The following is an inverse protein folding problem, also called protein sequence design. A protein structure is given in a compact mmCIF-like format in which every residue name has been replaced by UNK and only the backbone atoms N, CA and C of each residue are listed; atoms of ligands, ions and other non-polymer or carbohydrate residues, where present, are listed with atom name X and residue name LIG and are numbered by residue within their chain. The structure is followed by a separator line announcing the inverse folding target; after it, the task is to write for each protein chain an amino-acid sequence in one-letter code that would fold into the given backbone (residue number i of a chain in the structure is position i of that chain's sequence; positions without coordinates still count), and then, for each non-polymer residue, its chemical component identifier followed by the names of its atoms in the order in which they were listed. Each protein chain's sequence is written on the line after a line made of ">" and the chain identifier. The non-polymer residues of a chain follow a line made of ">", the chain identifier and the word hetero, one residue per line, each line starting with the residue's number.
data_IF_117721412981
#
_entry.id   IF_117721412981
#
_cell.length_a   1.000
_cell.length_b   1.000
_cell.length_c   1.000
_cell.angle_alpha   90.00
_cell.angle_beta   90.00
_cell.angle_gamma   90.00
#
_symmetry.space_group_name_H-M   'P 1'
#
loop_
_entity.id
_entity.type
_entity.pdbx_description
1 polymer ?
#
# COMPACT_ATOMS: atom_id res chain seq x y z
N UNK A 1 -7.00 12.84 -8.89
CA UNK A 1 -8.14 11.94 -8.29
C UNK A 1 -9.27 11.78 -8.02
N UNK A 2 -9.61 13.15 -6.89
CA UNK A 2 -11.19 13.30 -6.73
C UNK A 2 -12.03 13.66 -7.61
N UNK A 3 -12.00 14.18 -9.11
CA UNK A 3 -12.57 14.55 -10.19
C UNK A 3 -12.89 12.99 -11.27
N UNK A 4 -12.19 11.66 -10.71
CA UNK A 4 -12.19 10.74 -11.45
C UNK A 4 -12.87 9.81 -10.41
N UNK A 5 -12.66 9.66 -9.22
CA UNK A 5 -13.39 8.70 -8.03
C UNK A 5 -14.71 9.24 -8.33
N UNK A 6 -14.97 10.43 -8.15
CA UNK A 6 -16.38 11.58 -8.45
C UNK A 6 -17.32 10.92 -9.86
N UNK A 7 -16.49 10.48 -10.47
CA UNK A 7 -17.18 10.30 -12.19
C UNK A 7 -16.88 8.78 -11.98
N UNK A 8 -16.49 7.75 -11.78
CA UNK A 8 -16.07 6.52 -11.98
C UNK A 8 -14.86 6.68 -12.92
N UNK A 9 -14.43 7.80 -13.65
CA UNK A 9 -13.38 7.74 -14.59
C UNK A 9 -12.30 6.56 -14.32
N UNK A 10 -11.49 5.51 -15.35
CA UNK A 10 -10.46 5.69 -15.59
C UNK A 10 -9.85 6.28 -15.90
N UNK A 11 -8.32 6.48 -15.68
CA UNK A 11 -7.44 7.13 -15.97
C UNK A 11 -5.95 6.76 -16.46
N UNK A 12 -5.72 6.96 -17.99
CA UNK A 12 -4.38 6.74 -18.53
C UNK A 12 -3.21 8.12 -18.44
N UNK A 13 -2.26 7.58 -18.11
CA UNK A 13 -0.99 8.17 -17.99
C UNK A 13 -0.61 8.31 -19.61
N UNK A 14 -0.19 9.52 -20.44
CA UNK A 14 0.59 9.37 -21.65
C UNK A 14 2.06 10.06 -21.25
N UNK A 15 3.24 9.65 -20.85
CA UNK A 15 4.63 10.15 -20.75
C UNK A 15 5.25 10.20 -22.39
N UNK A 16 5.51 11.82 -22.19
CA UNK A 16 6.08 12.58 -23.80
C UNK A 16 7.64 12.39 -23.44
N UNK A 17 8.44 11.76 -24.32
CA UNK A 17 10.32 11.93 -24.11
C UNK A 17 10.47 10.86 -23.74
N UNK A 18 12.10 11.06 -23.68
CA UNK A 18 12.82 10.29 -23.60
C UNK A 18 12.43 10.53 -21.47
N UNK A 19 12.82 8.73 -21.40
CA UNK A 19 12.49 8.28 -20.15
C UNK A 19 13.93 8.36 -19.37
N UNK A 20 14.17 10.05 -18.92
CA UNK A 20 15.25 10.43 -17.95
C UNK A 20 14.92 11.48 -16.79
N UNK A 21 15.07 10.80 -16.05
CA UNK A 21 15.18 11.59 -14.96
C UNK A 21 16.52 12.76 -14.22
N UNK A 22 15.80 13.85 -14.43
CA UNK A 22 16.84 14.54 -13.78
C UNK A 22 17.99 13.99 -12.10
N UNK A 23 16.95 13.40 -11.32
CA UNK A 23 17.24 12.81 -9.99
C UNK A 23 17.07 11.86 -9.71
N UNK A 24 16.25 11.15 -10.62
CA UNK A 24 16.36 9.56 -11.24
C UNK A 24 16.25 8.83 -11.51
N UNK A 25 17.29 7.76 -11.52
CA UNK A 25 17.89 7.25 -12.88
C UNK A 25 16.76 6.24 -14.10
N UNK A 26 16.94 5.83 -14.85
CA UNK A 26 16.27 5.65 -15.49
C UNK A 26 15.66 4.17 -15.16
N UNK A 27 16.34 3.51 -14.79
CA UNK A 27 15.67 2.23 -13.53
C UNK A 27 14.82 2.31 -12.82
N UNK A 28 14.72 3.44 -12.15
CA UNK A 28 13.79 3.78 -10.85
C UNK A 28 12.67 4.42 -11.53
N UNK A 29 13.00 5.30 -12.53
CA UNK A 29 11.85 5.11 -13.06
C UNK A 29 11.00 4.35 -14.03
N UNK A 30 11.74 3.38 -14.51
CA UNK A 30 11.02 1.79 -15.01
C UNK A 30 10.33 1.12 -14.15
N UNK A 31 10.90 1.08 -12.87
CA UNK A 31 10.22 0.74 -11.71
C UNK A 31 8.99 1.22 -11.07
N UNK A 32 8.96 2.54 -11.01
CA UNK A 32 7.76 3.48 -10.35
C UNK A 32 6.79 3.15 -12.17
N UNK A 33 6.88 2.97 -13.46
CA UNK A 33 6.11 2.95 -14.07
C UNK A 33 5.27 1.51 -14.16
N UNK A 34 6.49 0.70 -14.11
CA UNK A 34 5.58 -1.20 -13.98
C UNK A 34 5.24 -1.24 -12.49
N UNK A 35 5.63 -0.40 -11.67
CA UNK A 35 4.36 -0.51 -10.64
C UNK A 35 2.97 0.08 -10.35
N UNK A 36 3.23 1.19 -11.33
CA UNK A 36 1.71 2.00 -11.38
C UNK A 36 1.08 1.12 -12.50
N UNK A 37 1.81 0.57 -13.67
CA UNK A 37 0.75 -1.12 -14.54
C UNK A 37 0.34 -1.76 -13.34
N UNK A 38 1.46 -2.61 -12.64
CA UNK A 38 1.16 -3.91 -12.26
C UNK A 38 0.10 -3.83 -10.91
N UNK A 39 0.33 -2.91 -10.01
CA UNK A 39 0.35 -2.83 -8.57
C UNK A 39 -1.11 -2.31 -8.45
N UNK A 40 -1.25 -1.07 -9.21
CA UNK A 40 -2.24 0.01 -9.31
C UNK A 40 -3.19 -0.14 -10.82
N UNK A 41 -2.88 -0.83 -11.45
CA UNK A 41 -3.64 -1.33 -12.59
C UNK A 41 -4.04 0.34 -13.68
N UNK A 42 -3.06 0.88 -13.33
CA UNK A 42 -2.98 2.71 -14.05
C UNK A 42 -2.38 2.09 -15.59
N UNK A 43 -2.80 2.33 -16.77
CA UNK A 43 -2.07 2.12 -17.86
C UNK A 43 -1.34 3.42 -17.87
N UNK A 44 -0.21 3.24 -18.29
CA UNK A 44 0.56 4.09 -19.16
C UNK A 44 1.77 3.78 -20.60
N UNK A 45 0.81 4.79 -21.05
CA UNK A 45 1.60 5.05 -22.60
C UNK A 45 2.52 5.59 -22.76
N UNK A 46 3.57 5.61 -23.29
CA UNK A 46 4.59 6.21 -23.90
C UNK A 46 5.32 6.79 -25.11
N UNK A 47 5.17 7.60 -24.99
CA UNK A 47 5.13 8.35 -27.09
C UNK A 47 6.96 9.60 -26.62
N UNK A 48 7.60 9.23 -27.74
CA UNK A 48 9.26 10.07 -28.03
C UNK A 48 9.15 11.47 -28.13
N UNK A 49 8.16 11.23 -28.87
CA UNK A 49 8.00 13.30 -29.96
C UNK A 49 6.68 13.57 -29.36
N UNK A 50 6.10 14.77 -29.63
CA UNK A 50 4.91 15.61 -29.64
C UNK A 50 3.88 14.83 -30.82
N UNK A 51 4.65 14.69 -32.06
CA UNK A 51 3.78 14.19 -33.03
C UNK A 51 3.44 12.64 -33.05
N UNK A 52 3.95 11.93 -32.26
CA UNK A 52 3.56 10.20 -31.70
C UNK A 52 2.58 10.89 -30.98
N UNK A 53 2.48 11.68 -29.52
CA UNK A 53 1.59 11.94 -28.53
C UNK A 53 0.41 12.56 -29.79
N UNK A 54 -0.07 13.47 -30.65
CA UNK A 54 -0.90 13.79 -31.31
C UNK A 54 -1.12 12.59 -31.66
N UNK A 55 -0.68 11.60 -32.44
CA UNK A 55 -0.94 10.65 -33.62
C UNK A 55 -1.90 9.49 -32.27
N UNK A 56 -1.04 9.53 -31.65
CA UNK A 56 -1.71 8.51 -30.03
C UNK A 56 -3.11 8.96 -29.37
N UNK A 57 -3.05 10.47 -29.29
CA UNK A 57 -4.57 11.19 -29.56
C UNK A 57 -5.66 11.01 -30.56
N UNK A 58 -5.33 11.09 -31.47
CA UNK A 58 -6.33 10.46 -32.24
C UNK A 58 -6.99 9.21 -32.45
N UNK A 59 -5.46 8.34 -32.40
CA UNK A 59 -5.88 6.67 -31.85
C UNK A 59 -7.07 6.51 -30.89
N UNK A 60 -6.79 7.48 -29.97
CA UNK A 60 -7.93 7.11 -29.20
C UNK A 60 -9.36 7.47 -29.17
N UNK A 61 -9.23 9.05 -29.94
CA UNK A 61 -10.56 9.49 -30.32
C UNK A 61 -11.20 8.89 -31.48
N UNK A 62 -10.47 8.41 -32.80
CA UNK A 62 -11.21 7.49 -33.36
C UNK A 62 -11.56 6.10 -32.64
N UNK A 63 -10.99 5.04 -31.71
CA UNK A 63 -11.42 4.19 -30.26
C UNK A 63 -12.79 4.48 -30.02
N UNK A 64 -13.05 5.27 -29.57
CA UNK A 64 -14.04 6.27 -28.61
C UNK A 64 -15.37 6.04 -29.70
N UNK A 65 -14.85 6.90 -30.44
CA UNK A 65 -15.78 7.70 -31.21
C UNK A 65 -16.53 6.45 -32.54
N UNK A 66 -15.69 5.03 -32.61
CA UNK A 66 -15.85 4.01 -33.33
C UNK A 66 -16.16 2.99 -32.15
N UNK A 67 -16.14 3.30 -31.27
CA UNK A 67 -16.42 2.20 -29.89
C UNK A 67 -16.71 2.40 -28.43
N UNK A 68 -18.14 3.25 -28.27
CA UNK A 68 -17.83 3.89 -26.84
C UNK A 68 -17.56 2.97 -25.81
N UNK A 69 -17.96 1.98 -25.91
CA UNK A 69 -17.83 1.07 -25.35
C UNK A 69 -16.58 0.32 -24.81
N UNK A 70 -15.69 0.56 -25.81
CA UNK A 70 -14.00 0.39 -25.72
C UNK A 70 -13.63 0.72 -24.37
N UNK A 71 -13.49 1.63 -23.66
CA UNK A 71 -13.11 1.90 -22.34
C UNK A 71 -14.18 1.38 -21.28
N UNK A 72 -15.14 1.26 -21.20
CA UNK A 72 -16.32 0.67 -20.22
C UNK A 72 -15.53 -0.28 -19.47
N UNK A 73 -15.47 -0.23 -18.29
CA UNK A 73 -14.75 -1.33 -17.24
C UNK A 73 -16.05 -2.40 -17.29
N UNK A 74 -15.31 -3.92 -17.89
CA UNK A 74 -16.17 -5.16 -17.27
C UNK A 74 -16.91 -5.41 -15.74
N UNK A 75 -18.31 -5.16 -16.21
CA UNK A 75 -18.65 -5.79 -14.68
C UNK A 75 -18.16 -6.93 -13.96
N UNK A 76 -17.36 -7.82 -14.34
CA UNK A 76 -16.52 -8.68 -13.99
C UNK A 76 -15.68 -8.51 -13.16
N UNK A 77 -14.75 -7.11 -13.35
CA UNK A 77 -13.86 -6.66 -12.67
C UNK A 77 -13.95 -6.65 -11.06
N UNK A 78 -13.88 -7.40 -10.09
CA UNK A 78 -14.05 -6.75 -9.01
C UNK A 78 -13.79 -5.56 -8.24
N UNK A 79 -14.34 -4.82 -8.05
CA UNK A 79 -14.44 -3.23 -7.12
C UNK A 79 -13.75 -3.27 -5.87
N UNK A 80 -13.02 -4.09 -5.55
CA UNK A 80 -12.18 -4.34 -4.82
C UNK A 80 -10.83 -3.84 -4.73
N UNK A 81 -10.35 -4.06 -6.54
CA UNK A 81 -9.20 -3.30 -6.56
C UNK A 81 -8.69 -2.07 -7.55
N UNK A 82 -10.30 -1.54 -8.10
CA UNK A 82 -10.24 0.37 -8.03
C UNK A 82 -10.77 0.79 -6.61
N UNK A 83 -9.91 1.17 -6.22
CA UNK A 83 -9.53 2.63 -5.38
C UNK A 83 -10.29 3.60 -5.61
N UNK A 84 -10.82 3.55 -5.35
CA UNK A 84 -12.12 5.41 -5.66
C UNK A 84 -13.18 5.25 -4.92
N UNK A 85 -13.70 4.28 -3.83
CA UNK A 85 -14.84 4.49 -3.04
C UNK A 85 -14.60 6.31 -1.91
N UNK A 86 -15.26 6.96 -2.34
CA UNK A 86 -15.49 7.74 -1.66
C UNK A 86 -14.32 8.40 -0.49
N UNK A 87 -13.61 9.20 0.06
CA UNK A 87 -13.50 9.26 1.25
C UNK A 87 -14.28 9.44 2.20
N UNK A 88 -15.71 10.17 1.73
CA UNK A 88 -16.72 10.10 2.77
C UNK A 88 -17.70 8.48 3.01
N UNK A 89 -17.89 7.85 1.50
CA UNK A 89 -18.06 6.20 2.33
C UNK A 89 -17.29 5.64 2.94
N UNK A 90 -15.79 5.19 2.62
CA UNK A 90 -14.89 4.88 3.38
C UNK A 90 -14.74 5.74 5.04
N UNK A 91 -15.44 7.11 5.01
CA UNK A 91 -15.63 7.47 6.29
C UNK A 91 -16.65 7.17 7.40
N UNK A 92 -17.93 6.51 6.84
CA UNK A 92 -18.87 6.02 7.07
C UNK A 92 -19.12 4.41 7.47
N UNK A 93 -18.08 3.85 6.82
CA UNK A 93 -18.27 2.94 6.82
C UNK A 93 -17.92 2.51 8.11
N UNK A 94 -18.51 1.47 9.25
CA UNK A 94 -17.85 0.94 10.64
C UNK A 94 -17.03 0.65 10.20
N UNK A 95 -16.76 -0.32 9.76
CA UNK A 95 -15.82 -1.37 9.73
C UNK A 95 -13.87 -0.51 9.34
N UNK A 96 -14.08 0.53 8.44
CA UNK A 96 -13.07 1.31 7.82
C UNK A 96 -12.71 2.56 9.23
N UNK A 97 -13.70 2.80 9.61
CA UNK A 97 -13.92 3.69 11.38
C UNK A 97 -13.17 3.15 12.11
N UNK A 98 -13.50 2.12 12.30
CA UNK A 98 -12.85 1.20 13.34
C UNK A 98 -11.59 0.61 13.32
N UNK A 99 -11.04 0.23 11.82
CA UNK A 99 -10.17 -0.33 11.41
C UNK A 99 -8.85 1.19 11.36
N UNK A 100 -9.45 2.78 11.12
CA UNK A 100 -8.66 3.88 11.54
C UNK A 100 -8.27 3.92 12.83
N UNK A 101 -9.31 4.33 13.71
CA UNK A 101 -8.80 4.21 15.45
C UNK A 101 -8.38 3.20 15.84
N UNK A 102 -8.16 1.65 15.63
CA UNK A 102 -7.29 1.17 15.86
C UNK A 102 -5.90 1.33 15.39
N UNK A 103 -5.58 1.61 14.38
CA UNK A 103 -4.20 1.84 13.80
C UNK A 103 -3.31 3.08 14.17
N UNK A 104 -4.40 3.98 14.73
CA UNK A 104 -3.52 5.08 15.13
C UNK A 104 -2.83 4.61 16.87
N UNK A 105 -3.33 3.61 17.19
CA UNK A 105 -2.27 2.66 18.43
C UNK A 105 -1.38 2.58 17.74
N UNK A 106 -0.15 2.59 18.79
CA UNK A 106 1.42 2.51 18.23
C UNK A 106 1.48 0.83 18.37
N UNK A 107 2.40 0.55 17.11
CA UNK A 107 2.19 -0.93 17.21
C UNK A 107 1.10 -1.85 15.97
N UNK A 108 0.03 -0.95 16.31
CA UNK A 108 -0.79 -1.59 15.25
C UNK A 108 -1.16 -1.09 13.79
N UNK A 109 -0.70 -2.16 12.86
CA UNK A 109 -1.10 -1.65 11.41
C UNK A 109 -2.17 -1.57 10.81
N UNK A 110 -2.59 -0.93 9.76
CA UNK A 110 -3.81 -1.76 9.13
C UNK A 110 -4.49 -3.29 8.99
N UNK A 111 -3.45 -3.93 8.95
CA UNK A 111 -3.34 -5.47 8.74
C UNK A 111 -3.82 -5.91 9.77
N UNK A 112 -3.29 -5.62 10.84
CA UNK A 112 -3.22 -6.11 12.33
C UNK A 112 -5.03 -5.28 12.82
N UNK A 113 -5.16 -4.13 12.53
CA UNK A 113 -6.65 -3.82 13.00
C UNK A 113 -7.80 -4.52 12.60
N UNK A 114 -7.60 -5.16 11.13
CA UNK A 114 -8.69 -5.48 10.44
C UNK A 114 -8.57 -7.18 11.15
N UNK A 115 -7.38 -7.91 11.51
CA UNK A 115 -7.25 -8.65 11.99
C UNK A 115 -7.63 -9.00 13.19
N UNK A 116 -7.85 -7.83 14.17
CA UNK A 116 -8.49 -7.84 15.56
C UNK A 116 -10.02 -7.60 15.27
N UNK A 117 -10.16 -6.98 14.20
CA UNK A 117 -11.88 -6.50 13.99
C UNK A 117 -12.59 -7.72 13.55
N UNK A 118 -11.51 -8.79 12.48
CA UNK A 118 -12.27 -10.01 12.51
C UNK A 118 -12.52 -11.16 13.26
N UNK A 119 -11.56 -10.88 14.25
CA UNK A 119 -11.36 -11.77 15.88
C UNK A 119 -12.73 -11.64 16.45
N UNK A 120 -12.78 -10.57 16.91
CA UNK A 120 -13.62 -9.78 17.90
C UNK A 120 -14.71 -9.31 17.36
N UNK A 121 -15.41 -8.88 16.28
CA UNK A 121 -16.60 -8.89 15.08
C UNK A 121 -16.16 -7.09 15.48
N UNK A 122 -16.59 -6.52 15.81
CA UNK A 122 -16.51 -5.07 16.69
C UNK A 122 -15.64 -4.03 16.94
N UNK A 123 -15.52 -2.79 17.18
CA UNK A 123 -14.58 -1.68 17.69
C UNK A 123 -15.38 -2.06 19.49
N UNK A 124 -16.21 -2.09 19.76
CA UNK A 124 -17.06 -2.04 21.15
C UNK A 124 -16.25 -3.49 22.06
N UNK A 125 -16.14 -4.34 21.07
CA UNK A 125 -16.07 -6.01 21.22
C UNK A 125 -14.34 -5.52 21.71
N UNK A 126 -13.67 -5.44 20.81
CA UNK A 126 -12.23 -5.08 21.08
C UNK A 126 -11.76 -4.62 22.14
N UNK A 127 -12.46 -3.20 22.52
CA UNK A 127 -12.31 -2.72 23.52
C UNK A 127 -12.55 -3.01 24.92
N UNK A 128 -13.33 -3.76 24.86
CA UNK A 128 -13.70 -4.50 26.03
C UNK A 128 -12.93 -5.77 26.28
N UNK A 129 -12.10 -6.39 25.63
CA UNK A 129 -11.33 -7.39 25.39
C UNK A 129 -10.12 -7.49 26.41
N UNK A 130 -10.09 -8.88 26.87
CA UNK A 130 -8.86 -8.83 27.82
C UNK A 130 -7.62 -8.26 27.50
N UNK A 131 -6.36 -8.60 27.93
CA UNK A 131 -5.11 -8.22 27.36
C UNK A 131 -4.58 -10.23 26.94
N UNK A 132 -4.85 -10.63 27.63
CA UNK A 132 -4.37 -12.25 26.95
C UNK A 132 -5.33 -12.71 25.77
N UNK A 133 -6.52 -12.78 25.92
CA UNK A 133 -7.38 -12.84 24.04
C UNK A 133 -7.02 -11.82 23.34
N UNK A 134 -6.59 -10.51 23.61
CA UNK A 134 -5.85 -9.54 22.49
C UNK A 134 -4.18 -10.73 22.12
N UNK A 135 -3.54 -10.74 23.36
CA UNK A 135 -2.41 -11.51 22.99
C UNK A 135 -2.39 -12.74 22.06
N UNK A 136 -3.84 -13.28 22.22
CA UNK A 136 -3.68 -14.69 21.33
C UNK A 136 -4.29 -14.68 19.83
N UNK A 137 -4.73 -13.24 19.64
CA UNK A 137 -4.95 -12.89 18.13
C UNK A 137 -3.93 -13.39 17.31
N UNK A 138 -4.22 -14.46 15.79
CA UNK A 138 -3.44 -14.27 15.36
C UNK A 138 -3.59 -13.55 14.14
N UNK A 139 -2.32 -12.68 13.99
CA UNK A 139 -2.06 -12.04 12.87
C UNK A 139 -1.26 -12.60 12.06
N UNK A 140 -1.72 -13.17 10.62
CA UNK A 140 -1.26 -14.31 9.66
C UNK A 140 -0.53 -15.07 10.61
N UNK A 141 1.03 -15.47 10.47
CA UNK A 141 1.47 -16.77 10.83
C UNK A 141 2.03 -16.41 12.06
N UNK A 142 1.93 -14.90 13.01
CA UNK A 142 1.86 -14.78 14.32
C UNK A 142 1.13 -14.41 14.73
N UNK A 143 1.28 -14.74 16.25
CA UNK A 143 0.36 -14.09 17.45
C UNK A 143 0.57 -12.37 17.37
N UNK A 144 -0.61 -11.62 17.91
CA UNK A 144 -0.61 -9.79 18.21
C UNK A 144 0.46 -10.30 19.37
N UNK A 145 0.59 -10.80 19.84
CA UNK A 145 1.77 -11.04 21.25
C UNK A 145 1.37 -10.34 22.33
N UNK A 146 1.97 -10.32 23.88
CA UNK A 146 1.89 -9.89 25.15
C UNK A 146 2.20 -8.66 25.07
N UNK A 147 3.42 -7.71 24.53
CA UNK A 147 3.78 -6.91 24.49
C UNK A 147 3.12 -5.42 23.54
N UNK A 148 2.56 -6.25 22.70
CA UNK A 148 1.28 -5.32 22.22
C UNK A 148 0.08 -5.32 22.77
N UNK A 149 -0.44 -6.35 23.08
CA UNK A 149 -1.74 -6.16 23.74
C UNK A 149 -1.61 -5.59 25.12
N UNK A 150 -0.62 -5.43 25.95
CA UNK A 150 -0.41 -4.88 27.00
C UNK A 150 -0.66 -3.10 26.74
N UNK A 151 0.36 -2.69 25.38
CA UNK A 151 -0.11 -2.03 25.13
C UNK A 151 -1.09 -0.93 24.81
N UNK A 152 -1.95 -1.78 23.87
CA UNK A 152 -2.98 -1.04 23.31
C UNK A 152 -4.16 -1.19 24.47
N UNK A 153 -3.99 -2.03 25.58
CA UNK A 153 -5.07 -2.17 26.53
C UNK A 153 -4.69 -0.85 27.37
N UNK A 154 -3.54 -0.58 27.77
CA UNK A 154 -3.27 0.50 28.58
C UNK A 154 -3.72 1.75 27.72
N UNK A 155 -3.44 2.11 26.90
CA UNK A 155 -4.27 3.28 25.92
C UNK A 155 -5.93 3.47 25.97
N UNK A 156 -6.13 2.14 25.92
CA UNK A 156 -7.36 2.12 25.57
C UNK A 156 -8.90 2.36 27.15
N UNK A 157 -7.35 2.06 27.80
CA UNK A 157 -7.77 2.24 29.60
C UNK A 157 -7.50 3.21 30.29
N UNK A 158 -6.38 4.13 29.95
CA UNK A 158 -5.46 5.24 30.69
C UNK A 158 -6.78 6.20 30.81
N UNK A 159 -6.69 6.50 32.54
CA UNK A 159 -7.67 7.71 32.64
C UNK A 159 -6.64 9.05 32.36
N UNK A 160 -6.82 9.57 31.26
CA UNK A 160 -6.40 10.89 31.60
C UNK A 160 -6.48 12.40 32.17
N UNK A 161 -5.92 11.81 33.42
CA UNK A 161 -5.60 13.39 34.11
C UNK A 161 -4.97 14.30 33.18
N UNK A 162 -5.80 15.83 32.94
CA UNK A 162 -5.02 16.48 31.83
C UNK A 162 -3.82 17.41 32.26
N UNK A 163 -3.04 16.73 33.05
CA UNK A 163 -1.89 17.65 33.23
C UNK A 163 -0.60 16.66 32.68
N UNK A 164 -0.22 15.56 31.91
CA UNK A 164 0.88 14.48 31.45
C UNK A 164 1.37 15.07 29.82
N UNK A 165 0.64 15.92 29.21
CA UNK A 165 0.76 16.12 27.34
C UNK A 165 2.34 16.10 27.07
N UNK A 166 3.66 16.16 28.41
CA UNK A 166 4.55 16.25 28.11
C UNK A 166 5.45 15.39 28.66
N UNK A 167 6.24 14.75 28.16
CA UNK A 167 7.49 13.87 27.95
C UNK A 167 7.57 12.72 27.21
N UNK A 168 7.65 12.39 26.06
CA UNK A 168 8.40 11.44 25.42
C UNK A 168 9.41 11.56 24.20
N UNK A 169 10.01 12.50 24.28
CA UNK A 169 11.05 12.46 22.75
C UNK A 169 12.56 13.02 23.27
N UNK A 170 12.76 11.82 24.43
CA UNK A 170 14.42 11.49 24.47
C UNK A 170 15.05 10.10 24.82
N UNK A 171 14.86 9.27 23.64
CA UNK A 171 15.83 8.26 23.90
C UNK A 171 16.57 7.96 22.47
N UNK A 172 17.43 8.42 22.12
CA UNK A 172 18.34 7.66 21.21
C UNK A 172 19.79 7.74 21.79
N UNK A 173 20.57 7.11 22.10
CA UNK A 173 21.97 6.62 21.84
C UNK A 173 22.58 5.44 23.47
N UNK A 174 22.42 4.51 23.01
CA UNK A 174 23.70 3.48 22.98
C UNK A 174 23.39 2.04 22.36
N UNK A 175 23.40 2.83 20.80
CA UNK A 175 24.06 1.35 20.15
C UNK A 175 25.52 0.84 20.50
N UNK A 176 25.49 -0.60 20.87
CA UNK A 176 26.99 -1.44 20.96
C UNK A 176 26.92 -2.10 19.42
N UNK A 177 28.75 -1.99 19.05
CA UNK A 177 28.84 -2.38 17.95
C UNK A 177 28.69 -3.67 17.86
N UNK A 178 27.73 -4.50 16.65
CA UNK A 178 27.97 -5.84 16.30
C UNK A 178 28.78 -5.94 14.84
N UNK A 179 29.26 -6.54 15.14
CA UNK A 179 30.70 -6.99 13.99
C UNK A 179 30.09 -7.29 12.73
N UNK A 180 30.80 -7.10 11.75
CA UNK A 180 30.76 -7.27 10.47
C UNK A 180 31.15 -8.78 9.98
N UNK A 181 30.17 -9.68 9.62
CA UNK A 181 30.53 -11.30 8.60
C UNK A 181 31.47 -10.94 7.39
N UNK A 182 32.40 -12.04 7.28
CA UNK A 182 33.60 -11.99 6.75
C UNK A 182 32.38 -12.53 4.97
N UNK A 183 32.32 -11.75 4.10
CA UNK A 183 32.08 -12.49 2.29
C UNK A 183 32.36 -14.29 2.28
N UNK A 184 31.66 -14.78 2.10
CA UNK A 184 32.26 -16.34 1.96
C UNK A 184 32.05 -16.54 0.20
N UNK A 185 32.98 -16.29 -0.33
CA UNK A 185 32.77 -16.59 -2.29
C UNK A 185 32.30 -17.73 -2.27
N UNK A 186 31.22 -17.95 -3.24
CA UNK A 186 30.85 -18.72 -3.78
C UNK A 186 31.65 -18.76 -5.15
N UNK A 187 32.01 -19.91 -5.78
CA UNK A 187 32.32 -20.69 -7.16
C UNK A 187 31.27 -20.25 -7.81
N UNK A 188 31.22 -19.03 -9.47
CA UNK A 188 30.31 -19.24 -10.37
C UNK A 188 30.74 -20.38 -11.59
N UNK A 189 29.35 -21.31 -11.25
CA UNK A 189 29.81 -22.52 -12.40
C UNK A 189 28.59 -21.71 -13.47
N UNK A 190 29.13 -21.65 -14.75
CA UNK A 190 28.56 -20.69 -15.99
C UNK A 190 28.13 -22.10 -16.66
N UNK A 191 26.76 -22.12 -16.97
CA UNK A 191 25.75 -23.21 -17.11
C UNK A 191 25.78 -23.51 -19.10
N UNK A 192 27.21 -22.38 -19.86
CA UNK A 192 26.92 -22.32 -20.91
C UNK A 192 27.96 -22.95 -21.48
N UNK A 193 28.72 -24.07 -21.30
CA UNK A 193 29.75 -24.75 -21.89
C UNK A 193 29.35 -26.61 -21.88
N UNK A 194 28.16 -26.31 -23.27
CA UNK A 194 28.16 -28.02 -23.42
C UNK A 194 27.43 -27.92 -24.86
N UNK A 195 27.65 -27.39 -25.87
CA UNK A 195 27.45 -27.32 -27.58
C UNK A 195 28.44 -26.87 -28.48
N UNK A 196 29.47 -27.37 -28.39
CA UNK A 196 30.60 -27.57 -29.71
C UNK A 196 30.69 -28.90 -28.98
N UNK A 197 30.75 -29.98 -30.11
CA UNK A 197 31.87 -31.22 -30.85
C UNK A 197 30.24 -32.09 -30.93
#
# INVERSE_FOLDING_TARGET
>A
MAFATERSASFVYIIEGPLEGRRLSTNALTKYLTRLCIRHHIPVLRTNTIEETAELCKVLEDQWTNDPAVFVQPASLSYVETRGATRQANTDDPTVFAVSVLACCRGVSVSIAQELLRSFGSLPRVMASSQDDLAAVKVGKQTFGKVKAERLHRLLHSEVTPSEATASATATASAKPKATPKPKATPITNPMALMED
#
